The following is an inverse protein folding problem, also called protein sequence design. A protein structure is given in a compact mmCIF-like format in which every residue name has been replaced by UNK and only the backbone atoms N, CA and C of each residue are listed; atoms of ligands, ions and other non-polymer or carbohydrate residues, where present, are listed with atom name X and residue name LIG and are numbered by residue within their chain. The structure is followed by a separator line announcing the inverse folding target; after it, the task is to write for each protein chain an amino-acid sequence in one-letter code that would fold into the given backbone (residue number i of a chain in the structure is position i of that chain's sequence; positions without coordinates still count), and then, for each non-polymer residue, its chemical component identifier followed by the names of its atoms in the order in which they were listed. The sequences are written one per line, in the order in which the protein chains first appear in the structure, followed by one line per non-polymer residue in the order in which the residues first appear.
data_IF_158552481289
#
_entry.id   IF_158552481289
#
_cell.length_a   1.000
_cell.length_b   1.000
_cell.length_c   1.000
_cell.angle_alpha   90.00
_cell.angle_beta   90.00
_cell.angle_gamma   90.00
#
_symmetry.space_group_name_H-M   'P 1'
#
loop_
_entity.id
_entity.type
_entity.pdbx_description
1 polymer ?
#
# COMPACT_ATOMS: atom_id res chain seq x y z
N UNK A 1 13.30 2.91 -0.49
CA UNK A 1 11.72 3.21 -0.85
C UNK A 1 11.17 2.19 -1.93
N UNK A 2 11.91 1.70 -3.30
CA UNK A 2 11.30 0.92 -4.02
C UNK A 2 11.03 -0.66 -3.47
N UNK A 3 11.69 -0.99 -2.70
CA UNK A 3 11.82 -2.64 -1.99
C UNK A 3 10.73 -2.35 -1.39
N UNK A 4 10.39 -1.80 0.01
CA UNK A 4 9.03 -1.75 0.66
C UNK A 4 8.34 -1.25 0.46
N UNK A 5 8.26 -0.50 -1.16
CA UNK A 5 6.88 0.05 -2.02
C UNK A 5 6.33 -1.50 -2.26
N UNK A 6 7.44 -2.36 -3.26
CA UNK A 6 6.61 -3.44 -3.70
C UNK A 6 6.03 -4.64 -3.09
N UNK A 7 6.55 -4.44 -2.08
CA UNK A 7 6.31 -5.70 -0.48
C UNK A 7 5.23 -4.71 -0.28
N UNK A 8 4.90 -3.53 0.43
CA UNK A 8 3.50 -3.08 0.78
C UNK A 8 2.11 -3.15 -0.44
N UNK A 9 2.67 -2.93 -1.60
CA UNK A 9 1.83 -3.27 -2.73
C UNK A 9 1.40 -4.63 -2.75
N UNK A 10 2.38 -5.68 -2.99
CA UNK A 10 2.22 -6.95 -3.55
C UNK A 10 1.42 -7.86 -2.01
N UNK A 11 1.74 -7.09 -0.34
CA UNK A 11 0.58 -7.82 0.31
C UNK A 11 -0.71 -7.10 0.26
N UNK A 12 -0.98 -5.66 -0.20
CA UNK A 12 -2.09 -5.57 -0.03
C UNK A 12 -3.42 -6.11 -1.53
N UNK A 13 -2.69 -6.64 -2.47
CA UNK A 13 -3.08 -6.94 -3.95
C UNK A 13 -3.44 -8.48 -3.40
N UNK A 14 -2.37 -8.93 -2.87
CA UNK A 14 -2.73 -10.57 -2.40
C UNK A 14 -4.18 -10.49 -0.76
N UNK A 15 -3.64 -9.77 -0.13
CA UNK A 15 -4.82 -9.91 0.71
C UNK A 15 -6.10 -9.09 -0.04
N UNK A 16 -6.54 -8.40 -0.95
CA UNK A 16 -7.59 -8.16 -1.40
C UNK A 16 -7.98 -9.36 -1.96
N UNK A 17 -7.30 -10.25 -2.87
CA UNK A 17 -7.80 -11.43 -3.47
C UNK A 17 -7.66 -12.76 -2.46
N UNK A 18 -7.30 -12.61 -1.55
CA UNK A 18 -7.57 -13.50 -0.38
C UNK A 18 -9.02 -13.42 0.06
N UNK A 19 -9.06 -12.44 0.36
CA UNK A 19 -10.43 -11.76 1.33
C UNK A 19 -11.90 -11.87 0.36
N UNK A 20 -11.66 -11.38 -1.16
CA UNK A 20 -12.73 -11.88 -1.96
C UNK A 20 -12.39 -13.41 -2.19
N UNK A 21 -11.64 -13.98 -2.40
CA UNK A 21 -12.13 -15.61 -3.11
C UNK A 21 -12.14 -16.07 -1.63
N UNK A 22 -11.78 -15.93 -0.26
CA UNK A 22 -12.36 -16.92 0.37
C UNK A 22 -13.87 -16.71 1.42
N UNK A 23 -14.59 -15.74 0.88
CA UNK A 23 -16.01 -15.28 1.08
C UNK A 23 -16.73 -15.19 0.18
N UNK A 24 -16.67 -15.65 -0.82
CA UNK A 24 -17.05 -15.98 -2.53
C UNK A 24 -17.81 -14.49 -2.62
N UNK A 25 -17.17 -13.55 -2.47
CA UNK A 25 -18.48 -11.70 -2.68
C UNK A 25 -17.97 -11.34 -4.00
N UNK A 26 -17.82 -12.43 -4.99
CA UNK A 26 -18.24 -11.81 -6.81
C UNK A 26 -16.99 -10.54 -6.67
N UNK A 27 -16.77 -10.75 -8.28
CA UNK A 27 -15.85 -9.90 -8.76
C UNK A 27 -15.69 -8.56 -8.38
N UNK A 28 -17.22 -7.94 -8.04
CA UNK A 28 -17.12 -6.73 -7.70
C UNK A 28 -16.82 -5.93 -6.47
N UNK A 29 -16.80 -7.10 -5.24
CA UNK A 29 -16.24 -6.82 -4.19
C UNK A 29 -14.84 -7.36 -4.07
N UNK A 30 -14.78 -8.07 -4.89
CA UNK A 30 -13.22 -8.47 -4.80
C UNK A 30 -12.01 -7.38 -5.01
N UNK A 31 -12.56 -6.36 -6.43
CA UNK A 31 -12.39 -5.24 -7.14
C UNK A 31 -12.39 -4.07 -6.10
N UNK A 32 -13.34 -4.14 -5.31
CA UNK A 32 -13.32 -2.76 -4.14
C UNK A 32 -12.25 -3.16 -2.68
N UNK A 33 -12.15 -4.02 -2.39
CA UNK A 33 -11.33 -4.54 -1.81
C UNK A 33 -9.73 -4.10 -1.97
N UNK A 34 -9.60 -5.20 -3.40
CA UNK A 34 -7.98 -4.47 -3.87
C UNK A 34 -8.07 -3.25 -4.34
N UNK A 35 -9.18 -2.59 -4.33
CA UNK A 35 -8.69 -0.86 -5.34
C UNK A 35 -8.86 -0.48 -3.42
N UNK A 36 -9.27 -0.56 -2.11
CA UNK A 36 -9.36 -0.38 -0.83
C UNK A 36 -7.72 -0.39 -0.07
N UNK A 37 -7.46 -1.93 -0.25
CA UNK A 37 -5.81 -2.24 -0.22
C UNK A 37 -5.00 -1.06 -1.19
N UNK A 38 -4.88 -1.03 -2.08
CA UNK A 38 -3.86 -0.07 -2.76
C UNK A 38 -4.37 1.30 -2.07
N UNK A 39 -5.33 1.62 -1.80
CA UNK A 39 -5.29 2.83 -1.17
C UNK A 39 -4.09 3.23 -0.07
N UNK A 40 -4.77 1.78 0.82
CA UNK A 40 -3.70 1.99 2.21
C UNK A 40 -2.69 1.97 1.92
N UNK A 41 -1.69 0.97 0.60
CA UNK A 41 -0.40 1.08 0.61
C UNK A 41 -0.24 2.31 0.07
N UNK A 42 -0.65 2.97 -0.89
CA UNK A 42 -0.54 3.88 -0.92
C UNK A 42 0.11 5.44 -0.10
N UNK A 43 -0.98 5.20 0.75
CA UNK A 43 -1.37 5.84 2.06
C UNK A 43 0.00 5.71 3.19
N UNK A 44 0.27 3.82 3.41
CA UNK A 44 1.60 3.79 4.14
C UNK A 44 2.95 4.27 3.78
N UNK A 45 3.03 4.28 2.23
CA UNK A 45 3.98 4.24 1.48
C UNK A 45 4.24 6.17 1.44
N UNK A 46 2.76 7.08 1.79
CA UNK A 46 3.37 8.23 1.64
C UNK A 46 3.85 8.53 3.34
N UNK A 47 3.29 7.95 4.08
CA UNK A 47 3.48 8.04 5.36
C UNK A 47 5.23 7.86 5.77
N UNK A 48 5.85 6.50 5.38
CA UNK A 48 7.17 6.17 5.58
C UNK A 48 7.94 7.03 4.65
N UNK A 49 7.73 7.97 3.63
CA UNK A 49 8.36 8.41 2.44
C UNK A 49 8.78 9.90 3.48
N UNK A 50 7.65 10.61 4.16
CA UNK A 50 7.53 11.79 4.77
C UNK A 50 8.05 11.59 6.19
N UNK A 51 8.30 10.28 6.82
CA UNK A 51 9.05 9.96 8.13
C UNK A 51 11.17 9.99 7.76
N UNK A 52 11.18 9.42 6.18
CA UNK A 52 12.45 9.34 5.59
C UNK A 52 13.09 10.77 5.38
N UNK A 53 12.37 11.73 4.75
CA UNK A 53 12.30 12.78 4.77
C UNK A 53 12.72 13.73 5.49
N UNK A 54 11.76 13.45 6.68
CA UNK A 54 12.11 14.13 8.09
C UNK A 54 13.36 13.77 8.57
N UNK A 55 13.61 12.23 8.35
CA UNK A 55 14.73 11.69 9.40
C UNK A 55 16.34 11.67 8.59
N UNK A 56 15.86 11.88 7.29
CA UNK A 56 17.30 12.48 6.81
C UNK A 56 16.51 13.83 5.42
N UNK A 57 16.51 15.38 5.87
CA UNK A 57 16.33 16.34 5.17
C UNK A 57 16.88 16.23 3.87
N UNK A 58 16.91 15.55 2.16
CA UNK A 58 17.43 15.77 1.13
C UNK A 58 17.80 17.30 0.72
N UNK A 59 17.19 18.30 1.79
CA UNK A 59 17.36 19.63 1.67
C UNK A 59 18.11 19.88 2.96
N UNK A 60 19.48 20.18 2.20
CA UNK A 60 20.40 20.67 3.08
C UNK A 60 20.18 22.38 3.07
N UNK A 61 18.83 22.78 3.76
CA UNK A 61 19.10 23.83 4.20
C UNK A 61 19.66 24.14 5.53
N UNK A 62 20.69 24.40 5.61
CA UNK A 62 21.73 24.78 6.60
C UNK A 62 21.03 25.67 7.57
#
# INVERSE_FOLDING_TARGET
MVLVGAEVFGVAIAAGWAIAGLFELGEHVGYALMVLFSLFAVYALVHLWRRCVSAEPLTGRA
#
